data_IF_769065432359
#
_entry.id   IF_769065432359
#
_cell.length_a   1.000
_cell.length_b   1.000
_cell.length_c   1.000
_cell.angle_alpha   90.00
_cell.angle_beta   90.00
_cell.angle_gamma   90.00
#
_symmetry.space_group_name_H-M   'P 1'
#
loop_
_entity.id
_entity.type
_entity.pdbx_description
1 polymer ?
#
# COMPACT_ATOMS: atom_id res chain seq x y z
N UNK A 1 -8.94 17.29 -3.36
CA UNK A 1 -8.99 17.66 -2.52
C UNK A 1 -7.28 16.69 -1.74
N UNK A 2 -5.99 17.35 -2.33
CA UNK A 2 -4.90 16.48 -1.64
C UNK A 2 -5.34 16.01 -0.14
N UNK A 3 -5.45 14.90 -0.10
CA UNK A 3 -5.65 13.96 1.28
C UNK A 3 -4.31 13.85 1.38
N UNK A 4 -3.46 14.01 2.92
CA UNK A 4 -2.62 13.44 3.77
C UNK A 4 -3.37 12.23 4.58
N UNK A 5 -2.86 11.52 3.97
CA UNK A 5 -3.48 9.71 4.30
C UNK A 5 -2.84 9.18 5.31
N UNK A 6 -2.87 8.55 6.71
CA UNK A 6 -2.68 8.19 7.24
C UNK A 6 -1.80 6.88 7.40
N UNK A 7 -2.60 6.12 6.73
CA UNK A 7 -2.49 4.90 5.82
C UNK A 7 -2.90 4.52 4.81
N UNK A 8 -1.87 4.00 4.04
CA UNK A 8 -1.74 3.81 2.21
C UNK A 8 -2.31 2.41 2.10
N UNK A 9 -3.39 1.69 1.18
CA UNK A 9 -3.17 0.86 0.83
C UNK A 9 -2.92 0.42 -0.85
N UNK A 10 -2.10 0.45 -1.43
CA UNK A 10 -1.92 0.04 -2.68
C UNK A 10 -2.59 -0.92 -3.50
N UNK A 11 -3.48 -0.57 -4.63
CA UNK A 11 -4.15 -1.30 -5.43
C UNK A 11 -3.72 -1.21 -6.96
N UNK A 12 -4.41 -2.19 -7.66
CA UNK A 12 -3.76 -2.47 -9.21
C UNK A 12 -2.02 -2.05 -9.57
N UNK A 13 -1.14 -2.89 -8.79
CA UNK A 13 0.17 -2.64 -9.30
C UNK A 13 0.50 -4.39 -9.65
N UNK A 14 1.70 -4.42 -10.79
CA UNK A 14 2.32 -5.46 -11.16
C UNK A 14 2.16 -6.64 -9.44
N UNK A 15 1.87 -7.76 -9.58
CA UNK A 15 1.85 -8.61 -8.81
C UNK A 15 1.55 -10.29 -9.56
N UNK A 16 2.32 -11.08 -8.40
CA UNK A 16 1.91 -12.45 -9.34
C UNK A 16 0.37 -12.96 -9.09
N UNK A 17 0.25 -14.09 -10.59
CA UNK A 17 -1.44 -14.29 -10.40
C UNK A 17 -2.30 -13.38 -10.57
N UNK A 18 -2.20 -11.92 -11.02
CA UNK A 18 -3.00 -11.31 -11.10
C UNK A 18 -2.85 -10.80 -12.40
N UNK A 19 -3.70 -10.34 -13.06
CA UNK A 19 -3.43 -10.02 -14.96
C UNK A 19 -4.25 -8.88 -15.10
N UNK A 20 -4.18 -8.08 -15.22
CA UNK A 20 -4.50 -6.54 -15.79
C UNK A 20 -4.59 -6.36 -17.22
N UNK A 21 -5.75 -5.91 -17.61
CA UNK A 21 -5.94 -5.98 -19.46
C UNK A 21 -4.81 -4.36 -19.79
N UNK A 22 -4.42 -3.41 -18.64
CA UNK A 22 -3.08 -2.69 -19.49
C UNK A 22 -2.15 -3.26 -18.27
N UNK A 23 -1.01 -3.11 -18.65
CA UNK A 23 0.54 -3.17 -17.97
C UNK A 23 0.21 -2.07 -16.26
N UNK A 24 0.64 -3.01 -15.63
CA UNK A 24 0.67 -2.18 -14.18
C UNK A 24 1.83 -2.25 -14.06
N UNK A 25 2.44 -1.23 -12.92
CA UNK A 25 3.83 -1.04 -12.40
C UNK A 25 3.89 -1.04 -11.28
N UNK A 26 5.07 -1.78 -11.30
CA UNK A 26 5.52 -2.35 -10.09
C UNK A 26 5.39 -1.46 -8.43
N UNK A 27 5.11 -2.22 -7.57
CA UNK A 27 4.96 -1.33 -6.47
C UNK A 27 6.15 -0.24 -5.73
N UNK A 28 7.19 -1.13 -6.16
CA UNK A 28 8.41 -0.04 -5.75
C UNK A 28 8.06 1.71 -6.71
N UNK A 29 7.99 1.95 -7.75
CA UNK A 29 7.81 2.89 -8.39
C UNK A 29 6.81 3.57 -7.59
N UNK A 30 6.12 2.95 -6.74
CA UNK A 30 5.22 3.94 -6.25
C UNK A 30 5.67 4.35 -4.93
N UNK A 31 6.29 3.57 -3.81
CA UNK A 31 7.50 3.84 -3.09
C UNK A 31 8.52 5.01 -3.24
N UNK A 32 8.72 4.89 -4.04
CA UNK A 32 10.17 5.83 -4.96
C UNK A 32 9.28 7.03 -5.05
N UNK A 33 8.33 7.10 -5.96
CA UNK A 33 7.59 8.70 -6.01
C UNK A 33 7.31 9.65 -4.76
N UNK A 34 6.45 8.23 -3.83
CA UNK A 34 5.82 8.87 -2.58
C UNK A 34 7.17 9.22 -1.05
N UNK A 35 8.50 8.55 -1.58
CA UNK A 35 9.32 8.72 -0.65
C UNK A 35 8.86 7.34 0.67
N UNK A 36 8.15 6.60 0.54
CA UNK A 36 7.70 5.75 1.68
C UNK A 36 8.28 4.40 1.86
N UNK A 37 7.97 3.85 2.60
CA UNK A 37 8.45 2.49 2.70
C UNK A 37 7.47 1.43 3.04
N UNK A 38 7.31 0.31 2.47
CA UNK A 38 6.26 -0.28 2.83
C UNK A 38 6.42 -1.25 3.92
N UNK A 39 5.72 -1.89 4.68
CA UNK A 39 5.17 -3.17 5.38
C UNK A 39 5.19 -4.28 5.09
N UNK A 40 5.89 -5.41 5.59
CA UNK A 40 5.41 -6.67 5.38
C UNK A 40 4.17 -7.10 4.99
N UNK A 41 4.15 -7.93 3.52
CA UNK A 41 2.50 -8.17 3.19
C UNK A 41 1.66 -8.73 4.43
N UNK A 42 0.32 -8.43 4.50
CA UNK A 42 -0.59 -9.23 5.41
C UNK A 42 -1.67 -9.72 4.48
N UNK A 43 -2.25 -10.55 5.23
CA UNK A 43 -3.53 -11.61 4.88
C UNK A 43 -4.73 -10.54 4.87
N UNK A 44 -4.90 -9.33 6.26
CA UNK A 44 -5.62 -8.75 6.30
C UNK A 44 -5.00 -7.28 7.64
N UNK A 45 -5.84 -6.50 6.79
CA UNK A 45 -5.43 -5.09 8.13
C UNK A 45 -6.75 -5.07 9.41
N UNK A 46 -6.51 -4.80 10.33
CA UNK A 46 -7.90 -3.98 11.40
C UNK A 46 -7.51 -2.57 11.15
N UNK A 47 -8.06 -1.95 10.78
CA UNK A 47 -7.83 -0.46 10.73
C UNK A 47 -7.95 0.01 12.29
N UNK A 48 -8.67 -0.12 13.40
CA UNK A 48 -8.86 0.49 14.63
C UNK A 48 -7.29 0.26 15.12
N UNK A 49 -6.57 -0.69 14.94
CA UNK A 49 -4.91 -0.94 15.54
C UNK A 49 -4.34 -0.06 14.40
N UNK A 50 -4.52 0.41 13.00
CA UNK A 50 -3.56 1.11 12.18
C UNK A 50 -3.93 2.38 12.39
N UNK A 51 -5.09 2.99 12.65
CA UNK A 51 -4.88 4.67 13.38
C UNK A 51 -4.23 4.75 14.94
N UNK A 52 -4.08 3.83 15.77
CA UNK A 52 -3.54 4.15 16.83
C UNK A 52 -1.87 3.63 17.09
N UNK A 53 -1.70 3.09 15.85
CA UNK A 53 0.06 2.63 15.47
C UNK A 53 0.88 3.75 14.61
N UNK A 54 -0.11 4.93 14.13
CA UNK A 54 0.57 5.43 12.81
C UNK A 54 0.94 7.01 13.59
N UNK A 55 1.54 6.95 13.92
CA UNK A 55 2.51 8.53 14.23
C UNK A 55 2.08 9.05 13.43
N UNK A 56 3.40 10.72 13.26
CA UNK A 56 3.32 12.00 12.03
C UNK A 56 3.57 11.76 10.79
N UNK A 57 3.88 10.36 10.44
CA UNK A 57 4.42 9.26 9.35
C UNK A 57 3.30 8.35 8.75
N UNK A 58 3.34 8.92 7.42
CA UNK A 58 2.16 7.94 6.67
C UNK A 58 2.95 6.57 6.93
N UNK A 59 1.93 5.32 6.59
CA UNK A 59 1.97 3.88 6.55
C UNK A 59 2.12 3.29 5.43
N UNK A 60 2.37 2.58 4.69
CA UNK A 60 1.82 2.34 3.46
C UNK A 60 1.79 0.27 3.64
N UNK A 61 0.60 -0.22 3.81
CA UNK A 61 0.52 -1.24 3.54
C UNK A 61 0.05 -2.49 2.50
N UNK A 62 0.98 -3.24 2.48
CA UNK A 62 0.40 -4.61 1.23
C UNK A 62 0.20 -5.52 2.05
N UNK A 63 -0.99 -5.53 0.80
CA UNK A 63 -1.83 -7.22 1.04
C UNK A 63 -1.67 -8.17 0.19
N UNK A 64 -2.21 -9.54 0.83
CA UNK A 64 -1.78 -10.08 0.03
C UNK A 64 -2.92 -10.77 -0.78
N UNK A 65 -2.79 -11.05 -2.22
CA UNK A 65 -4.05 -11.46 -2.90
C UNK A 65 -4.19 -13.13 -2.90
N UNK A 66 -5.30 -13.58 -2.84
CA UNK A 66 -5.36 -15.07 -2.37
C UNK A 66 -5.64 -15.46 -3.35
#
# INVERSE_FOLDING_TARGET
KKTDPNVVVPAHYDISGVSYEVPAQPLEEFLKVASLTADEPQESLKLSKASEDVGTQTKVVVLKVK
#
